data_IF_382920598500
#
_entry.id   IF_382920598500
#
_cell.length_a   1.000
_cell.length_b   1.000
_cell.length_c   1.000
_cell.angle_alpha   90.00
_cell.angle_beta   90.00
_cell.angle_gamma   90.00
#
_symmetry.space_group_name_H-M   'P 1'
#
loop_
_entity.id
_entity.type
_entity.pdbx_description
1 polymer ?
#
# COMPACT_ATOMS: atom_id res chain seq x y z
N UNK A 1 2.80 -3.84 28.77
CA UNK A 1 3.37 -4.13 27.13
C UNK A 1 4.53 -4.88 26.47
N UNK A 2 5.54 -4.29 26.21
CA UNK A 2 7.12 -5.17 25.68
C UNK A 2 7.58 -5.41 27.26
N UNK A 3 7.43 -5.34 28.17
CA UNK A 3 7.83 -5.78 29.01
C UNK A 3 7.12 -7.55 29.77
N UNK A 4 5.81 -7.12 29.68
CA UNK A 4 5.20 -8.15 29.86
C UNK A 4 4.58 -9.23 28.22
N UNK A 5 5.02 -9.19 27.45
CA UNK A 5 5.22 -9.76 25.81
C UNK A 5 3.39 -9.59 25.71
N UNK A 6 3.10 -8.81 25.40
CA UNK A 6 1.92 -8.77 25.76
C UNK A 6 1.43 -8.96 23.76
N UNK A 7 0.25 -9.85 23.34
CA UNK A 7 0.31 -10.16 22.60
C UNK A 7 -0.19 -9.18 21.13
N UNK A 8 -0.91 -8.08 21.92
CA UNK A 8 -1.35 -6.34 20.95
C UNK A 8 -0.22 -5.84 20.42
N UNK A 9 1.30 -6.79 20.47
CA UNK A 9 2.08 -5.82 20.51
C UNK A 9 3.16 -7.24 19.21
N UNK A 10 2.98 -6.45 18.03
CA UNK A 10 3.13 -6.68 16.87
C UNK A 10 4.94 -7.21 16.69
N UNK A 11 5.54 -8.05 16.42
CA UNK A 11 6.99 -7.91 15.92
C UNK A 11 7.99 -6.94 15.01
N UNK A 12 6.71 -6.10 14.36
CA UNK A 12 7.14 -5.11 13.22
C UNK A 12 6.81 -4.09 14.50
N UNK A 13 6.53 -3.90 15.28
CA UNK A 13 6.86 -2.74 16.35
C UNK A 13 7.70 -2.88 17.71
N UNK A 14 7.92 -3.95 17.81
CA UNK A 14 9.08 -4.21 18.27
C UNK A 14 10.45 -3.79 17.67
N UNK A 15 10.15 -3.86 16.22
CA UNK A 15 11.56 -3.68 15.45
C UNK A 15 11.87 -2.11 15.49
N UNK A 16 10.52 -1.73 15.53
CA UNK A 16 10.72 -0.48 15.14
C UNK A 16 11.18 0.51 16.28
N UNK A 17 10.41 0.13 17.47
CA UNK A 17 11.18 0.61 19.08
C UNK A 17 12.59 0.36 19.02
N UNK A 18 12.99 -0.53 19.07
CA UNK A 18 14.40 -0.87 18.96
C UNK A 18 15.12 -0.25 17.74
N UNK A 19 14.78 -0.26 16.95
CA UNK A 19 15.73 1.31 15.70
C UNK A 19 15.55 2.14 16.43
N UNK A 20 14.36 2.64 17.07
CA UNK A 20 14.51 4.21 17.72
C UNK A 20 15.36 4.42 18.44
N UNK A 21 15.40 3.51 20.20
CA UNK A 21 16.31 3.11 20.87
C UNK A 21 17.62 2.76 20.67
N UNK A 22 17.96 2.47 19.45
CA UNK A 22 19.50 2.89 18.89
C UNK A 22 20.17 3.83 18.01
N UNK A 23 19.20 4.22 18.15
CA UNK A 23 19.41 5.73 16.93
C UNK A 23 19.32 5.20 15.80
N UNK A 24 18.80 4.71 14.63
CA UNK A 24 18.81 4.23 13.70
C UNK A 24 17.77 4.37 13.04
N UNK A 25 17.87 5.19 11.94
CA UNK A 25 16.46 5.51 11.27
C UNK A 25 15.59 4.05 10.81
N UNK A 26 14.20 4.22 10.22
CA UNK A 26 13.34 3.37 10.17
C UNK A 26 12.64 3.15 9.43
N UNK A 27 12.38 2.32 8.34
CA UNK A 27 11.31 2.32 6.90
C UNK A 27 10.52 1.09 7.14
N UNK A 28 9.26 1.14 6.87
CA UNK A 28 8.52 0.20 7.01
C UNK A 28 7.71 -0.14 5.81
N UNK A 29 7.81 -1.05 5.18
CA UNK A 29 7.70 -1.66 3.56
C UNK A 29 6.84 -2.22 3.80
N UNK A 30 5.94 -2.70 4.36
CA UNK A 30 4.50 -3.21 4.64
C UNK A 30 3.67 -2.75 5.39
N UNK A 31 2.78 -3.07 4.90
CA UNK A 31 1.38 -2.80 5.46
C UNK A 31 0.62 -2.43 6.84
N UNK A 32 1.52 -3.48 7.77
CA UNK A 32 1.16 -3.38 9.14
C UNK A 32 1.21 -2.21 10.14
N UNK A 33 0.71 -2.27 10.97
CA UNK A 33 0.50 -0.80 11.55
C UNK A 33 2.76 -0.63 12.97
N UNK A 34 2.80 0.18 12.29
CA UNK A 34 4.07 0.57 13.05
C UNK A 34 4.54 1.76 13.14
N UNK A 35 5.61 2.46 12.07
CA UNK A 35 5.62 3.82 11.99
C UNK A 35 4.22 4.97 12.08
N UNK A 36 3.39 4.40 11.87
CA UNK A 36 2.12 5.76 12.48
C UNK A 36 1.64 5.70 13.43
N UNK A 37 2.07 4.41 14.45
CA UNK A 37 1.44 4.73 15.82
C UNK A 37 2.15 6.16 16.42
N UNK A 38 0.98 6.52 16.90
CA UNK A 38 1.34 7.48 17.91
C UNK A 38 2.40 7.61 18.89
N UNK A 39 2.77 6.67 19.68
CA UNK A 39 3.78 6.63 20.39
C UNK A 39 5.11 6.37 19.61
N UNK A 40 5.26 5.82 18.83
CA UNK A 40 6.25 5.35 18.03
C UNK A 40 6.22 6.95 17.22
N UNK A 41 5.92 7.83 16.42
CA UNK A 41 6.42 9.06 16.25
C UNK A 41 6.41 10.31 17.16
N UNK A 42 5.88 9.98 18.43
CA UNK A 42 6.66 11.00 19.37
C UNK A 42 8.18 10.61 20.06
N UNK A 43 8.49 9.06 20.16
CA UNK A 43 9.50 8.32 20.57
C UNK A 43 10.69 8.98 19.32
N UNK A 44 10.25 8.68 17.74
CA UNK A 44 10.89 9.13 17.30
C UNK A 44 11.46 10.33 17.06
N UNK A 45 10.46 11.74 17.08
CA UNK A 45 10.50 12.86 17.60
C UNK A 45 11.33 13.20 18.57
N UNK A 46 11.16 12.83 20.13
CA UNK A 46 11.83 13.22 21.57
C UNK A 46 13.44 12.43 20.95
N UNK A 47 13.79 11.13 20.04
CA UNK A 47 15.29 10.91 19.46
C UNK A 47 15.51 11.96 18.44
N UNK A 48 14.93 12.95 17.46
CA UNK A 48 15.13 12.64 16.70
C UNK A 48 15.58 12.16 15.47
N UNK A 49 15.17 10.92 15.51
CA UNK A 49 15.34 10.10 14.63
C UNK A 49 14.48 9.23 13.29
N UNK A 50 14.69 9.26 12.04
CA UNK A 50 13.46 9.60 10.89
C UNK A 50 12.74 7.91 11.10
N UNK A 51 11.63 8.36 11.16
CA UNK A 51 10.51 7.36 10.55
C UNK A 51 9.98 7.05 9.35
N UNK A 52 9.69 6.29 8.46
CA UNK A 52 9.43 6.63 6.90
C UNK A 52 7.91 5.26 6.75
N UNK A 53 7.19 5.36 6.02
CA UNK A 53 6.69 3.87 5.58
C UNK A 53 5.08 4.69 5.31
N UNK A 54 4.03 3.90 5.15
CA UNK A 54 4.36 2.05 5.37
C UNK A 54 3.50 1.86 3.51
N UNK A 55 4.09 0.21 3.71
CA UNK A 55 3.39 -0.28 2.31
C UNK A 55 4.31 0.55 0.70
N UNK A 56 5.06 -0.04 0.53
CA UNK A 56 5.81 0.04 -0.67
C UNK A 56 4.96 -0.11 -2.01
N UNK A 57 4.79 1.05 -2.38
CA UNK A 57 3.77 0.94 -3.89
C UNK A 57 4.34 0.85 -5.29
N UNK A 58 4.38 -0.69 -5.24
CA UNK A 58 4.48 -1.74 -6.13
C UNK A 58 3.41 -2.06 -6.75
N UNK A 59 3.70 -3.02 -8.12
CA UNK A 59 2.61 -3.60 -9.17
C UNK A 59 1.32 -2.72 -8.95
N UNK A 60 -0.10 -3.84 -8.74
CA UNK A 60 -1.22 -2.74 -8.70
C UNK A 60 -1.27 -1.42 -8.20
N UNK A 61 -0.77 -1.33 -6.83
CA UNK A 61 -0.39 -0.11 -6.15
C UNK A 61 -0.41 0.89 -7.35
N UNK A 62 0.99 0.55 -8.15
CA UNK A 62 1.38 1.38 -9.25
C UNK A 62 0.47 1.60 -10.33
N UNK A 63 -0.20 0.89 -10.51
CA UNK A 63 -1.05 1.19 -11.41
C UNK A 63 -1.98 1.90 -11.06
N UNK A 64 -2.27 2.10 -10.07
CA UNK A 64 -3.13 2.91 -9.25
C UNK A 64 -2.73 4.71 -9.65
N UNK A 65 -1.55 4.55 -8.57
CA UNK A 65 -0.74 5.95 -8.76
C UNK A 65 -0.62 6.51 -10.78
N UNK A 66 -0.33 5.49 -11.69
CA UNK A 66 -0.81 6.20 -12.72
C UNK A 66 -1.45 6.43 -13.72
N UNK A 67 -2.80 5.87 -12.95
CA UNK A 67 -3.97 5.81 -13.73
C UNK A 67 -5.10 6.80 -13.39
N UNK A 68 -5.08 6.77 -11.59
CA UNK A 68 -6.04 7.88 -11.20
C UNK A 68 -5.84 9.17 -11.36
N UNK A 69 -4.62 9.45 -11.52
CA UNK A 69 -4.50 11.14 -12.02
C UNK A 69 -5.38 11.53 -13.07
N UNK A 70 -5.09 10.38 -14.53
CA UNK A 70 -5.16 10.33 -15.88
C UNK A 70 -6.59 10.77 -15.72
N UNK A 71 -7.32 9.85 -15.07
CA UNK A 71 -9.04 9.75 -14.74
C UNK A 71 -9.47 11.17 -14.10
N UNK A 72 -9.05 11.99 -13.41
CA UNK A 72 -8.95 12.49 -12.40
C UNK A 72 -8.70 14.04 -13.59
N UNK A 73 -7.47 13.68 -14.17
CA UNK A 73 -7.57 15.09 -14.87
C UNK A 73 -8.43 15.31 -16.17
N UNK A 74 -9.29 14.45 -16.64
CA UNK A 74 -10.08 14.01 -17.13
C UNK A 74 -11.61 14.14 -16.45
N UNK A 75 -11.69 14.34 -15.51
CA UNK A 75 -12.95 14.72 -15.07
C UNK A 75 -13.82 13.67 -15.50
N UNK A 76 -13.21 12.66 -15.60
CA UNK A 76 -14.06 11.43 -15.21
C UNK A 76 -14.33 10.57 -14.09
N UNK A 77 -15.63 10.09 -13.92
CA UNK A 77 -15.84 9.27 -12.37
C UNK A 77 -15.49 7.81 -12.85
N UNK A 78 -15.24 7.79 -11.32
CA UNK A 78 -15.10 6.08 -10.70
C UNK A 78 -15.77 5.43 -9.89
N UNK A 79 -16.62 4.16 -10.61
CA UNK A 79 -17.77 3.99 -10.16
C UNK A 79 -17.11 2.70 -9.16
N UNK A 80 -16.22 1.97 -10.05
CA UNK A 80 -15.35 0.73 -8.99
C UNK A 80 -14.42 0.41 -9.92
N UNK A 81 -13.51 -0.43 -8.79
CA UNK A 81 -12.04 -1.02 -8.92
C UNK A 81 -11.93 -2.08 -8.36
N UNK A 82 -11.79 -2.84 -9.36
CA UNK A 82 -11.76 -4.54 -9.15
C UNK A 82 -10.27 -4.95 -9.26
N UNK A 83 -9.62 -5.38 -8.21
CA UNK A 83 -8.18 -6.12 -8.32
C UNK A 83 -8.28 -7.35 -8.05
N UNK A 84 -7.69 -8.59 -8.96
CA UNK A 84 -7.12 -9.88 -8.47
C UNK A 84 -5.88 -9.67 -9.16
N UNK A 85 -4.71 -10.52 -7.66
CA UNK A 85 -3.63 -11.24 -8.21
C UNK A 85 -3.31 -12.56 -7.53
N UNK A 86 -2.39 -13.32 -8.86
CA UNK A 86 -1.94 -14.44 -8.13
C UNK A 86 -0.31 -14.15 -8.03
N UNK A 87 -0.07 -14.93 -6.82
CA UNK A 87 1.02 -14.86 -6.57
C UNK A 87 1.69 -16.39 -5.72
N UNK A 88 2.82 -16.78 -6.06
CA UNK A 88 3.24 -17.98 -6.09
C UNK A 88 4.26 -18.39 -4.69
N UNK A 89 4.96 -16.98 -3.71
CA UNK A 89 6.14 -16.94 -3.09
C UNK A 89 5.15 -16.86 -1.68
N UNK A 90 5.51 -17.08 -0.52
CA UNK A 90 5.03 -17.41 1.03
C UNK A 90 4.63 -15.65 1.02
N UNK A 91 4.69 -14.50 0.59
CA UNK A 91 3.73 -13.34 0.70
C UNK A 91 2.55 -14.03 0.24
N UNK A 92 2.50 -14.56 -1.25
CA UNK A 92 1.25 -15.12 -1.25
C UNK A 92 0.10 -15.80 -0.54
N UNK A 93 0.80 -16.59 0.08
CA UNK A 93 0.22 -17.60 1.30
C UNK A 93 -0.25 -17.19 2.38
N UNK A 94 0.65 -15.80 2.57
CA UNK A 94 -0.01 -15.68 4.10
C UNK A 94 -0.77 -14.35 3.86
N UNK A 95 -0.70 -13.72 2.36
CA UNK A 95 -1.94 -12.88 2.26
C UNK A 95 -3.45 -13.29 1.73
N UNK A 96 -3.13 -14.71 1.51
CA UNK A 96 -4.50 -15.44 1.31
C UNK A 96 -5.82 -15.47 2.20
N UNK A 97 -4.31 -15.55 3.54
CA UNK A 97 -5.30 -15.72 4.66
C UNK A 97 -6.22 -14.62 4.67
N UNK A 98 -7.73 -14.49 5.51
CA UNK A 98 -8.80 -13.55 5.35
C UNK A 98 -8.37 -12.35 6.54
N UNK A 99 -7.20 -13.04 7.77
CA UNK A 99 -6.89 -12.33 8.33
C UNK A 99 -5.94 -11.55 8.50
N UNK A 100 -5.21 -11.40 7.59
CA UNK A 100 -3.89 -10.49 7.00
C UNK A 100 -4.15 -9.54 5.70
N UNK A 101 -5.51 -9.88 5.58
CA UNK A 101 -6.06 -9.16 4.05
C UNK A 101 -6.19 -7.50 4.56
N UNK A 102 -7.50 -7.87 5.48
CA UNK A 102 -8.13 -6.19 5.75
C UNK A 102 -7.20 -4.98 5.64
N UNK A 103 -5.55 -4.69 6.39
CA UNK A 103 -4.90 -3.93 6.23
C UNK A 103 -4.40 -3.41 4.77
N UNK A 104 -3.98 -4.48 3.74
CA UNK A 104 -3.47 -4.48 2.67
C UNK A 104 -4.69 -3.72 1.26
N UNK A 105 -6.14 -4.01 2.01
CA UNK A 105 -7.07 -3.37 1.24
C UNK A 105 -7.18 -1.97 1.46
N UNK A 106 -7.04 -1.67 2.70
CA UNK A 106 -7.45 -0.24 3.10
C UNK A 106 -6.55 0.41 2.98
N UNK A 107 -4.81 -0.04 2.66
CA UNK A 107 -3.38 0.48 1.75
C UNK A 107 -4.13 1.22 0.55
N UNK A 108 -4.83 0.30 -0.04
CA UNK A 108 -4.85 -0.02 -1.47
C UNK A 108 -6.18 1.44 -2.15
N UNK A 109 -6.73 1.61 -0.94
CA UNK A 109 -8.12 2.31 -1.62
C UNK A 109 -7.99 3.73 -0.80
N UNK A 110 -6.93 3.67 0.07
CA UNK A 110 -6.16 5.18 0.81
C UNK A 110 -5.41 5.88 -0.33
N UNK A 111 -4.96 5.21 -1.33
CA UNK A 111 -3.94 5.59 -2.69
C UNK A 111 -5.55 6.37 -3.19
N UNK A 112 -6.09 5.67 -4.02
CA UNK A 112 -7.04 6.22 -4.60
C UNK A 112 -7.87 7.46 -3.69
N UNK A 113 -8.46 7.73 -2.74
CA UNK A 113 -9.03 8.70 -2.10
C UNK A 113 -8.05 10.09 -2.08
N UNK A 114 -6.45 9.98 -1.61
CA UNK A 114 -5.56 10.86 -1.65
C UNK A 114 -5.27 11.51 -2.95
N UNK A 115 -5.87 10.69 -4.37
CA UNK A 115 -5.91 11.53 -5.63
C UNK A 115 -6.52 11.49 -6.10
N UNK A 116 -7.67 11.05 -5.59
CA UNK A 116 -8.90 11.38 -6.42
C UNK A 116 -10.17 12.58 -5.60
N UNK A 117 -9.69 13.04 -4.46
CA UNK A 117 -10.67 13.57 -3.33
C UNK A 117 -11.61 13.34 -3.84
N UNK A 118 -12.63 12.54 -3.20
CA UNK A 118 -13.80 12.25 -3.24
C UNK A 118 -14.46 13.55 -2.06
N UNK A 119 -14.20 13.80 -1.31
CA UNK A 119 -14.67 14.95 -0.81
C UNK A 119 -14.95 16.31 -0.99
N UNK A 120 -14.08 16.57 -2.08
CA UNK A 120 -14.11 17.73 -3.39
C UNK A 120 -15.02 17.44 -4.55
N UNK A 121 -14.86 15.61 -5.05
CA UNK A 121 -15.90 15.58 -6.29
C UNK A 121 -16.51 14.58 -5.77
N UNK A 122 -17.81 14.60 -5.02
CA UNK A 122 -18.36 13.68 -4.48
C UNK A 122 -19.50 12.58 -5.38
N UNK A 123 -19.96 13.40 -6.72
CA UNK A 123 -20.65 13.18 -7.81
C UNK A 123 -19.56 11.99 -8.65
N UNK A 124 -18.22 12.09 -8.70
CA UNK A 124 -17.53 11.25 -9.53
C UNK A 124 -17.13 10.54 -8.76
N UNK A 125 -16.37 10.96 -7.11
CA UNK A 125 -15.50 9.69 -6.64
C UNK A 125 -15.68 9.33 -5.02
N UNK A 126 -17.10 10.05 -4.78
CA UNK A 126 -18.03 9.68 -3.26
C UNK A 126 -18.75 8.34 -3.21
N UNK A 127 -18.61 7.74 -4.41
CA UNK A 127 -19.05 5.81 -4.20
C UNK A 127 -18.28 5.12 -5.17
N UNK A 128 -17.39 5.02 -4.84
CA UNK A 128 -16.66 3.93 -5.15
C UNK A 128 -16.74 2.53 -4.46
N UNK A 129 -16.66 1.53 -5.66
CA UNK A 129 -16.62 -0.04 -5.30
C UNK A 129 -15.60 -0.69 -5.47
N UNK A 130 -14.82 -1.01 -4.29
CA UNK A 130 -13.34 -1.37 -4.64
C UNK A 130 -13.25 -2.25 -3.71
N UNK A 131 -12.75 -3.35 -4.54
CA UNK A 131 -12.21 -5.12 -4.07
C UNK A 131 -10.62 -5.03 -4.66
N UNK A 132 -10.40 -6.16 -3.69
CA UNK A 132 -9.34 -6.94 -3.91
C UNK A 132 -8.96 -7.83 -3.83
N UNK A 133 -8.59 -8.92 -4.48
CA UNK A 133 -8.14 -10.90 -4.27
C UNK A 133 -7.02 -11.03 -4.13
N UNK A 134 -6.06 -11.27 -3.43
CA UNK A 134 -5.22 -11.76 -3.34
C UNK A 134 -5.34 -13.45 -3.42
N UNK A 135 -4.81 -14.25 -4.57
CA UNK A 135 -5.00 -15.72 -4.39
C UNK A 135 -3.34 -16.35 -4.48
N UNK A 136 -3.35 -17.27 -3.58
CA UNK A 136 -1.85 -18.37 -3.81
C UNK A 136 -2.24 -19.32 -4.56
N UNK A 137 -0.83 -19.15 -5.85
CA UNK A 137 -1.06 -20.33 -6.72
C UNK A 137 0.61 -20.35 -6.60
N UNK A 138 0.95 -21.50 -5.99
CA UNK A 138 2.49 -21.74 -5.85
C UNK A 138 3.32 -21.84 -7.68
N UNK A 139 2.59 -22.34 -8.21
CA UNK A 139 3.54 -22.45 -9.81
C UNK A 139 3.69 -20.78 -10.45
N UNK A 140 3.18 -19.65 -9.66
CA UNK A 140 3.45 -18.37 -10.28
C UNK A 140 5.07 -18.38 -9.75
N UNK A 141 5.52 -18.78 -8.38
CA UNK A 141 6.90 -18.44 -7.84
C UNK A 141 6.52 -17.10 -7.56
N UNK A 142 8.13 -16.23 -7.57
CA UNK A 142 7.68 -14.59 -7.31
C UNK A 142 7.31 -13.83 -8.43
N UNK A 143 6.87 -14.28 -9.15
CA UNK A 143 5.71 -13.54 -10.36
C UNK A 143 4.71 -13.24 -9.98
N UNK A 144 4.32 -11.64 -10.12
CA UNK A 144 2.47 -12.06 -9.44
C UNK A 144 2.30 -10.91 -10.84
N UNK A 145 1.13 -12.00 -10.77
CA UNK A 145 0.25 -11.74 -12.23
C UNK A 145 -1.16 -11.17 -11.41
N UNK A 146 -1.57 -9.95 -12.22
CA UNK A 146 -2.32 -8.91 -11.63
C UNK A 146 -3.56 -8.70 -12.89
N UNK A 147 -4.42 -8.34 -12.74
CA UNK A 147 -5.53 -7.56 -13.34
C UNK A 147 -6.54 -7.19 -12.76
N UNK A 148 -7.03 -5.86 -13.41
CA UNK A 148 -7.56 -4.91 -12.90
C UNK A 148 -8.89 -5.06 -14.06
N UNK A 149 -10.10 -4.53 -13.22
CA UNK A 149 -11.28 -4.18 -14.22
C UNK A 149 -11.64 -2.63 -13.87
N UNK A 150 -11.41 -1.70 -14.09
CA UNK A 150 -12.22 -0.52 -13.99
C UNK A 150 -13.18 0.41 -14.26
N UNK A 151 -14.32 0.52 -13.59
CA UNK A 151 -15.38 1.24 -14.15
C UNK A 151 -15.26 2.67 -13.82
N UNK A 152 -15.02 2.93 -15.40
CA UNK A 152 -15.30 4.55 -15.11
C UNK A 152 -16.71 5.01 -15.97
N UNK A 153 -16.99 6.20 -15.46
CA UNK A 153 -17.93 6.91 -16.50
C UNK A 153 -17.43 8.27 -17.15
N UNK A 154 -18.02 8.93 -17.87
CA UNK A 154 -17.81 9.75 -18.60
C UNK A 154 -19.34 10.99 -18.76
N UNK A 155 -19.16 11.64 -20.01
CA UNK A 155 -20.22 12.66 -19.68
C UNK A 155 -21.22 12.08 -20.00
N UNK A 156 -22.56 12.19 -19.38
CA UNK A 156 -23.75 12.43 -19.25
C UNK A 156 -24.01 10.61 -18.53
N UNK A 157 -22.91 10.09 -17.76
CA UNK A 157 -22.52 9.34 -17.19
C UNK A 157 -22.56 8.11 -17.87
N UNK A 158 -21.93 8.04 -19.24
CA UNK A 158 -21.75 7.17 -20.32
C UNK A 158 -20.61 6.05 -19.91
N UNK A 159 -20.78 4.78 -19.63
CA UNK A 159 -20.06 4.02 -19.44
C UNK A 159 -19.37 3.48 -19.84
N UNK A 160 -18.13 3.51 -19.57
CA UNK A 160 -16.36 2.87 -20.01
C UNK A 160 -15.87 1.83 -18.85
N UNK A 161 -14.92 0.88 -19.79
CA UNK A 161 -13.92 -0.04 -19.12
C UNK A 161 -13.00 -0.05 -19.12
N UNK A 162 -11.73 -0.12 -18.44
CA UNK A 162 -10.45 -0.53 -18.74
C UNK A 162 -10.27 -1.26 -17.85
N UNK A 163 -9.36 -2.55 -18.87
CA UNK A 163 -8.71 -3.77 -17.95
C UNK A 163 -7.51 -3.68 -18.27
N UNK A 164 -7.14 -4.56 -17.68
CA UNK A 164 -5.90 -4.18 -17.38
C UNK A 164 -4.98 -5.26 -16.80
N UNK A 165 -4.16 -6.22 -17.55
CA UNK A 165 -3.52 -7.56 -17.72
C UNK A 165 -1.60 -6.97 -17.28
N UNK A 166 -1.36 -7.18 -15.96
CA UNK A 166 -0.27 -7.16 -15.34
C UNK A 166 0.37 -7.99 -14.69
N UNK A 167 1.57 -8.15 -15.20
CA UNK A 167 2.72 -8.91 -14.87
C UNK A 167 3.86 -8.62 -14.19
N UNK A 168 4.08 -8.82 -13.20
CA UNK A 168 5.45 -8.56 -12.64
C UNK A 168 6.22 -9.12 -11.27
N UNK A 169 7.39 -8.65 -11.06
CA UNK A 169 7.54 -8.88 -9.69
C UNK A 169 8.26 -8.04 -8.96
N UNK A 170 7.51 -8.12 -7.80
CA UNK A 170 7.37 -6.72 -6.79
C UNK A 170 8.56 -6.36 -5.93
N UNK A 171 9.25 -7.37 -5.93
CA UNK A 171 10.88 -7.59 -5.52
C UNK A 171 11.92 -6.55 -5.73
N UNK A 172 11.64 -6.55 -7.29
CA UNK A 172 12.49 -6.03 -8.42
C UNK A 172 12.15 -4.60 -8.06
N UNK A 173 10.48 -4.19 -8.34
CA UNK A 173 10.48 -3.26 -8.03
C UNK A 173 10.28 -2.24 -6.91
N UNK A 174 10.23 -2.88 -5.73
CA UNK A 174 10.82 -2.48 -4.53
C UNK A 174 11.98 -2.13 -3.88
N UNK A 175 12.84 -2.67 -4.70
CA UNK A 175 14.51 -2.69 -4.78
C UNK A 175 14.86 -0.93 -4.99
N UNK A 176 14.81 -0.43 -6.12
CA UNK A 176 15.27 0.92 -6.58
C UNK A 176 14.34 2.25 -5.03
N UNK A 177 12.74 1.53 -4.66
CA UNK A 177 12.54 2.22 -3.40
C UNK A 177 13.35 2.23 -2.08
N UNK A 178 13.79 1.04 -1.74
CA UNK A 178 14.39 0.51 -0.60
C UNK A 178 15.31 1.25 -0.62
N UNK A 179 16.05 1.38 -1.71
CA UNK A 179 17.65 2.04 -1.55
C UNK A 179 17.48 3.54 -1.35
N UNK A 180 16.34 4.32 -2.38
CA UNK A 180 16.13 5.51 -2.11
C UNK A 180 15.92 5.60 -0.39
N UNK A 181 15.22 5.16 0.01
CA UNK A 181 14.72 5.81 1.50
C UNK A 181 15.77 5.60 2.39
N UNK A 182 16.86 4.59 1.97
CA UNK A 182 18.14 3.90 2.90
C UNK A 182 18.60 5.54 2.49
N UNK A 183 19.10 6.10 1.82
CA UNK A 183 19.87 7.13 1.42
C UNK A 183 19.03 8.09 2.00
N UNK A 184 18.00 8.68 1.72
CA UNK A 184 17.03 9.61 2.36
C UNK A 184 16.93 9.56 3.66
N UNK A 185 16.80 8.53 4.30
CA UNK A 185 16.67 8.30 5.46
C UNK A 185 17.83 8.93 6.54
N UNK A 186 18.72 7.84 5.97
CA UNK A 186 20.23 8.73 6.60
C UNK A 186 20.91 10.22 6.34
N UNK A 187 20.45 10.81 5.38
CA UNK A 187 20.27 12.27 5.13
C UNK A 187 19.36 12.61 5.90
N UNK A 188 18.61 12.79 6.03
CA UNK A 188 17.73 13.14 7.39
C UNK A 188 18.15 12.88 8.33
N UNK A 189 18.93 11.89 9.13
CA UNK A 189 19.19 11.68 10.41
C UNK A 189 20.59 12.62 11.19
N UNK A 190 21.08 12.84 9.82
CA UNK A 190 22.31 13.65 10.11
C UNK A 190 22.26 15.19 10.46
#
# INVERSE_FOLDING_TARGET
GLRDNDDNISPSQIYVYAALQSDVPFANGAPNLSVDLPCMIELSRTRNVPIAGKDFKTGQTWMKTLLAPGIKARMLGLRGWYSTNILGNRDGEVLDAPENFKTKEESKLGVLHKILEPDVYPDLYGNVDHVVRINYYPPRGDNKEGWDAIDIFGWMGYPMQIKIDFLCRDSILAAPIVLDLALFMDLAHR
#
